data_IF_637560723536
#
_entry.id   IF_637560723536
#
_cell.length_a   1.000
_cell.length_b   1.000
_cell.length_c   1.000
_cell.angle_alpha   90.00
_cell.angle_beta   90.00
_cell.angle_gamma   90.00
#
_symmetry.space_group_name_H-M   'P 1'
#
loop_
_entity.id
_entity.type
_entity.pdbx_description
1 polymer ?
#
# COMPACT_ATOMS: atom_id res chain seq x y z
N UNK A 1 -2.74 24.75 26.08
CA UNK A 1 -3.30 26.50 25.53
C UNK A 1 -3.53 26.10 24.10
N UNK A 2 -4.29 26.86 23.57
CA UNK A 2 -4.07 27.56 22.12
C UNK A 2 -3.93 28.67 21.60
N UNK A 3 -3.59 28.70 20.57
CA UNK A 3 -2.21 29.80 19.85
C UNK A 3 -2.97 30.49 18.72
N UNK A 4 -3.71 31.48 18.71
CA UNK A 4 -4.73 32.69 18.19
C UNK A 4 -3.24 33.30 17.00
N UNK A 5 -3.33 32.79 15.57
CA UNK A 5 -2.24 33.67 14.79
C UNK A 5 -2.97 34.59 14.10
N UNK A 6 -4.14 35.02 14.24
CA UNK A 6 -4.60 36.22 13.45
C UNK A 6 -5.26 37.31 13.64
N UNK A 7 -5.69 36.95 15.41
CA UNK A 7 -6.43 37.92 16.13
C UNK A 7 -7.66 36.96 16.70
N UNK A 8 -8.89 37.31 16.86
CA UNK A 8 -10.25 37.06 17.54
C UNK A 8 -10.38 36.28 16.53
N UNK A 9 -10.71 36.70 15.42
CA UNK A 9 -11.39 36.18 13.81
C UNK A 9 -10.76 35.33 12.71
N UNK A 10 -9.38 34.92 13.52
CA UNK A 10 -8.13 33.93 12.60
C UNK A 10 -8.46 32.74 13.12
N UNK A 11 -7.64 32.13 12.12
CA UNK A 11 -7.48 30.22 12.58
C UNK A 11 -6.99 29.98 13.97
N UNK A 12 -6.73 29.29 14.74
CA UNK A 12 -6.28 28.96 16.06
C UNK A 12 -5.93 27.83 15.76
N UNK A 13 -5.07 27.24 16.62
CA UNK A 13 -4.13 25.94 16.94
C UNK A 13 -4.32 25.43 18.19
N UNK A 14 -5.11 24.68 18.59
CA UNK A 14 -5.00 23.81 20.14
C UNK A 14 -6.76 23.70 20.73
N UNK A 15 -7.05 23.96 21.99
CA UNK A 15 -8.06 23.73 22.29
C UNK A 15 -8.57 24.87 23.20
N UNK A 16 -10.05 24.88 23.12
CA UNK A 16 -10.42 26.20 23.32
C UNK A 16 -11.99 25.16 23.78
N UNK A 17 -12.25 25.35 25.30
CA UNK A 17 -13.05 24.46 25.41
C UNK A 17 -13.38 23.37 25.26
N UNK A 18 -14.53 23.08 23.99
CA UNK A 18 -15.55 21.99 23.42
C UNK A 18 -14.66 21.61 22.23
N UNK A 19 -13.82 23.04 21.49
CA UNK A 19 -13.55 23.02 20.01
C UNK A 19 -12.00 22.76 20.26
N UNK A 20 -11.58 22.31 19.20
CA UNK A 20 -9.96 21.75 18.74
C UNK A 20 -9.82 22.68 17.55
N UNK A 21 -9.06 23.57 17.23
CA UNK A 21 -8.51 23.77 15.95
C UNK A 21 -7.40 23.41 15.16
N UNK A 22 -7.03 23.21 14.19
CA UNK A 22 -5.81 22.99 13.33
C UNK A 22 -5.27 23.27 12.36
N UNK A 23 -4.67 23.80 11.83
CA UNK A 23 -4.07 23.93 10.41
C UNK A 23 -3.30 22.78 9.15
N UNK A 24 -3.91 22.54 8.32
CA UNK A 24 -3.48 21.26 7.52
C UNK A 24 -3.68 21.97 6.01
N UNK A 25 -2.61 21.60 5.74
CA UNK A 25 -1.98 22.54 4.10
C UNK A 25 -2.71 23.60 3.84
N UNK A 26 -2.37 24.45 4.73
CA UNK A 26 -2.25 25.89 4.87
C UNK A 26 -3.98 26.71 5.33
N UNK A 27 -4.80 25.59 5.38
CA UNK A 27 -6.10 25.81 5.75
C UNK A 27 -6.53 25.64 7.31
N UNK A 28 -7.02 26.39 7.85
CA UNK A 28 -7.83 26.66 9.13
C UNK A 28 -8.89 25.28 9.23
N UNK A 29 -9.20 24.26 10.40
CA UNK A 29 -10.25 23.50 10.11
C UNK A 29 -10.65 23.68 12.05
N UNK A 30 -11.48 23.14 12.33
CA UNK A 30 -11.97 22.79 13.66
C UNK A 30 -13.40 21.82 13.71
N UNK A 31 -12.96 21.00 14.96
CA UNK A 31 -13.66 20.22 15.30
C UNK A 31 -14.53 19.84 16.87
N UNK A 32 -15.60 19.75 16.79
CA UNK A 32 -15.99 19.55 18.87
C UNK A 32 -14.89 18.45 19.28
N UNK A 33 -14.48 18.82 20.95
CA UNK A 33 -13.42 17.16 21.31
C UNK A 33 -14.27 16.42 21.39
N UNK A 34 -14.34 15.32 21.14
CA UNK A 34 -15.00 14.41 21.78
C UNK A 34 -14.72 14.52 23.65
N UNK A 35 -16.14 14.07 23.61
CA UNK A 35 -16.04 14.30 25.73
C UNK A 35 -15.70 13.00 26.03
N UNK A 36 -15.93 11.81 25.14
CA UNK A 36 -14.87 10.45 25.53
C UNK A 36 -14.59 9.55 24.40
N UNK A 37 -13.70 9.25 24.37
CA UNK A 37 -13.15 8.38 23.98
C UNK A 37 -13.06 6.86 24.08
N UNK A 38 -13.71 6.16 24.05
CA UNK A 38 -13.61 4.61 23.98
C UNK A 38 -12.20 4.23 23.30
N UNK A 39 -11.72 3.33 24.14
CA UNK A 39 -10.48 2.56 23.49
C UNK A 39 -10.18 1.53 24.06
N UNK A 40 -10.81 0.95 23.17
CA UNK A 40 -11.07 -1.00 23.61
C UNK A 40 -9.53 -1.23 22.91
N UNK A 41 -9.12 -2.53 23.71
CA UNK A 41 -7.88 -3.07 23.43
C UNK A 41 -7.73 -4.31 23.34
N UNK A 42 -9.08 -4.36 22.04
CA UNK A 42 -8.87 -5.72 21.85
C UNK A 42 -7.93 -6.22 21.08
N UNK A 43 -7.47 -7.56 21.00
CA UNK A 43 -6.33 -8.15 20.57
C UNK A 43 -6.67 -8.04 18.91
N UNK A 44 -7.58 -7.99 18.29
CA UNK A 44 -7.40 -7.65 16.95
C UNK A 44 -7.25 -5.98 16.55
N UNK A 45 -7.38 -5.28 17.34
CA UNK A 45 -6.95 -3.79 17.25
C UNK A 45 -6.03 -3.64 17.51
N UNK A 46 -5.27 -4.14 18.64
CA UNK A 46 -3.81 -4.06 19.04
C UNK A 46 -2.50 -4.49 17.92
N UNK A 47 -3.10 -5.48 17.12
CA UNK A 47 -2.86 -6.75 15.90
C UNK A 47 -2.80 -5.08 14.62
N UNK A 48 -3.86 -4.46 14.15
CA UNK A 48 -3.94 -3.82 13.38
C UNK A 48 -3.11 -2.29 13.26
N UNK A 49 -3.19 -1.55 14.67
CA UNK A 49 -2.31 -0.81 15.16
C UNK A 49 -0.80 -1.01 15.09
N UNK A 50 -0.28 -2.33 15.35
CA UNK A 50 1.12 -2.90 15.26
C UNK A 50 1.32 -2.60 13.77
N UNK A 51 0.86 -3.18 13.02
CA UNK A 51 0.79 -3.34 11.42
C UNK A 51 0.85 -1.84 11.09
N UNK A 52 -0.28 -1.34 11.32
CA UNK A 52 -0.30 -0.22 10.82
C UNK A 52 0.98 1.36 11.32
N UNK A 53 1.51 1.19 13.05
CA UNK A 53 3.16 1.48 13.13
C UNK A 53 4.10 0.97 12.35
N UNK A 54 3.99 -0.03 11.74
CA UNK A 54 5.34 -0.95 11.21
C UNK A 54 5.92 -0.37 9.92
N UNK A 55 4.11 -0.48 9.09
CA UNK A 55 4.12 0.65 7.67
C UNK A 55 4.54 1.99 7.48
N UNK A 56 4.13 2.83 8.98
CA UNK A 56 5.01 4.23 8.62
C UNK A 56 6.26 4.53 9.29
N UNK A 57 6.25 3.33 9.70
CA UNK A 57 8.16 2.83 10.78
C UNK A 57 8.63 3.03 8.93
N UNK A 58 8.30 2.31 8.14
CA UNK A 58 8.39 1.21 6.94
C UNK A 58 8.76 3.12 5.87
N UNK A 59 7.67 3.39 5.89
CA UNK A 59 7.35 4.67 4.83
C UNK A 59 8.58 5.81 5.33
N UNK A 60 8.87 5.97 7.18
CA UNK A 60 9.87 6.36 6.86
C UNK A 60 11.17 6.60 6.89
N UNK A 61 11.25 5.09 7.02
CA UNK A 61 12.72 4.73 6.31
C UNK A 61 13.12 4.71 4.76
N UNK A 62 12.09 5.12 3.99
CA UNK A 62 11.80 5.31 2.28
C UNK A 62 11.67 6.33 2.00
N UNK A 63 12.05 7.39 2.77
CA UNK A 63 11.29 8.41 2.68
C UNK A 63 12.72 9.39 1.72
N UNK A 64 13.93 9.06 1.58
CA UNK A 64 14.55 9.55 0.49
C UNK A 64 14.29 8.84 -1.02
N UNK A 65 13.38 7.63 -1.23
CA UNK A 65 12.66 7.22 -2.35
C UNK A 65 11.60 8.14 -2.93
N UNK A 66 10.90 7.65 -1.62
CA UNK A 66 9.27 8.57 -1.36
C UNK A 66 9.18 9.93 -2.03
N UNK A 67 10.44 10.86 -1.34
CA UNK A 67 10.28 12.12 -2.20
C UNK A 67 10.41 12.28 -3.01
N UNK A 68 10.88 11.70 -3.63
CA UNK A 68 11.06 12.05 -5.48
C UNK A 68 10.04 11.13 -6.08
N UNK A 69 9.45 9.62 -5.69
CA UNK A 69 8.46 8.84 -6.21
C UNK A 69 7.06 9.38 -6.24
N UNK A 70 6.58 10.04 -5.00
CA UNK A 70 5.43 10.84 -4.71
C UNK A 70 5.52 12.13 -4.30
N UNK A 71 6.45 13.26 -5.82
CA UNK A 71 6.69 14.10 -5.90
C UNK A 71 5.09 14.79 -6.42
N UNK A 72 4.84 14.03 -7.40
CA UNK A 72 3.76 14.47 -8.39
C UNK A 72 2.06 13.86 -7.52
N UNK A 73 2.56 12.40 -7.02
CA UNK A 73 1.04 12.04 -6.33
C UNK A 73 0.68 12.92 -5.33
N UNK A 74 1.82 12.50 -4.03
CA UNK A 74 1.24 13.17 -3.04
C UNK A 74 0.54 14.65 -3.08
N UNK A 75 1.24 15.82 -3.44
CA UNK A 75 0.33 16.87 -3.64
C UNK A 75 -0.56 17.25 -4.50
N UNK A 76 -1.48 16.52 -5.08
CA UNK A 76 -2.94 15.86 -6.12
C UNK A 76 -3.24 15.78 -5.12
N UNK A 77 -3.23 14.94 -4.23
CA UNK A 77 -4.06 14.41 -2.83
C UNK A 77 -3.76 14.92 -1.43
N UNK A 78 -3.28 16.16 -1.49
CA UNK A 78 -2.81 16.82 -0.50
C UNK A 78 -1.97 15.79 0.90
N UNK A 79 -1.99 15.32 0.63
CA UNK A 79 -0.62 13.94 1.44
C UNK A 79 0.76 14.67 1.46
N UNK A 80 1.51 14.10 2.42
CA UNK A 80 2.60 14.24 2.58
C UNK A 80 3.36 12.52 1.77
N UNK A 81 4.37 12.52 1.21
CA UNK A 81 4.84 11.67 0.66
C UNK A 81 4.87 10.18 1.43
N UNK A 82 4.93 10.16 2.67
CA UNK A 82 4.85 8.99 2.97
C UNK A 82 2.84 8.20 3.78
N UNK A 83 2.55 9.69 3.78
CA UNK A 83 1.15 9.07 3.52
C UNK A 83 0.43 8.52 2.39
N UNK A 84 0.99 9.52 1.38
CA UNK A 84 0.66 8.81 0.19
C UNK A 84 1.06 7.51 -0.36
N UNK A 85 2.14 6.63 0.24
CA UNK A 85 2.82 5.57 0.10
C UNK A 85 2.01 4.59 1.43
N UNK A 86 1.52 5.40 2.26
CA UNK A 86 0.44 4.34 3.00
C UNK A 86 -0.43 4.00 2.46
N UNK A 87 -1.04 5.24 1.79
CA UNK A 87 -2.69 5.27 1.23
C UNK A 87 -2.77 4.36 -0.19
N UNK A 88 -1.11 3.90 -0.68
CA UNK A 88 -1.29 3.02 -1.87
C UNK A 88 -0.84 1.72 -1.50
N UNK A 89 -0.04 1.61 -0.41
CA UNK A 89 0.36 -0.01 0.23
C UNK A 89 -0.76 -0.40 0.92
N UNK A 90 -1.49 0.15 1.59
CA UNK A 90 -2.07 -0.24 2.68
C UNK A 90 -3.87 -0.66 2.28
N UNK A 91 -4.32 -1.89 2.34
CA UNK A 91 -5.33 -2.69 1.79
C UNK A 91 -6.17 -2.97 3.36
N UNK A 92 -6.99 -3.96 2.87
CA UNK A 92 -7.97 -4.11 4.15
C UNK A 92 -7.30 -5.36 5.28
N UNK A 93 -6.54 -5.92 4.36
CA UNK A 93 -5.96 -7.08 4.99
C UNK A 93 -4.79 -7.17 5.77
N UNK A 94 -3.77 -5.75 5.23
CA UNK A 94 -2.96 -4.59 5.75
C UNK A 94 -1.96 -4.45 4.86
N UNK A 95 -0.60 -4.36 5.11
CA UNK A 95 0.20 -4.16 4.29
C UNK A 95 0.31 -4.68 3.53
N UNK A 96 0.74 -4.88 1.88
CA UNK A 96 1.11 -5.59 0.76
C UNK A 96 2.46 -6.49 0.80
N UNK A 97 3.51 -7.02 0.24
CA UNK A 97 4.48 -7.36 0.13
C UNK A 97 5.38 -6.43 -0.16
N UNK A 98 6.73 -6.35 -0.08
CA UNK A 98 7.81 -5.50 0.09
C UNK A 98 7.90 -5.16 -1.69
N UNK A 99 8.00 -6.54 -1.99
CA UNK A 99 8.18 -6.88 -3.55
C UNK A 99 7.02 -5.76 -4.46
N UNK A 100 5.73 -6.18 -4.02
CA UNK A 100 4.67 -5.32 -4.99
C UNK A 100 4.29 -3.70 -4.36
N UNK A 101 5.13 -3.14 -3.40
CA UNK A 101 4.80 -2.02 -2.73
C UNK A 101 5.22 -0.77 -3.94
N UNK A 102 4.21 -0.41 -4.25
CA UNK A 102 4.69 0.90 -4.81
C UNK A 102 5.64 2.68 -4.25
N UNK A 103 6.57 2.74 -4.54
CA UNK A 103 7.63 3.72 -4.00
C UNK A 103 7.16 5.02 -4.80
N UNK A 104 6.72 5.22 -6.13
CA UNK A 104 6.50 5.61 -7.10
C UNK A 104 5.18 5.35 -7.92
N UNK A 105 4.31 6.94 -7.90
CA UNK A 105 3.23 7.09 -9.26
C UNK A 105 3.35 8.07 -10.04
N UNK A 106 3.29 8.03 -11.51
CA UNK A 106 3.34 8.67 -12.17
C UNK A 106 2.85 8.64 -13.88
N UNK A 107 2.75 9.63 -14.67
CA UNK A 107 2.66 9.27 -15.81
C UNK A 107 3.42 8.82 -16.85
N UNK A 108 4.61 9.01 -16.23
CA UNK A 108 5.90 8.61 -17.07
C UNK A 108 6.16 6.85 -17.72
N UNK A 109 6.53 6.76 -18.33
CA UNK A 109 6.68 5.00 -19.24
C UNK A 109 7.46 4.49 -18.27
N UNK A 110 7.73 3.32 -17.86
CA UNK A 110 8.94 2.27 -17.31
C UNK A 110 9.24 1.84 -18.41
N UNK A 111 10.65 1.81 -18.30
CA UNK A 111 11.37 0.94 -19.43
C UNK A 111 11.42 -0.71 -18.76
N UNK A 112 11.74 -1.71 -19.91
CA UNK A 112 11.85 -2.69 -19.60
C UNK A 112 13.67 -2.91 -19.74
N UNK A 113 13.17 -3.88 -18.43
CA UNK A 113 14.34 -4.73 -18.05
C UNK A 113 14.81 -5.67 -18.60
N UNK A 114 15.87 -6.16 -19.06
CA UNK A 114 16.13 -7.25 -19.98
C UNK A 114 17.14 -8.06 -19.16
N UNK A 115 17.94 -7.53 -18.51
CA UNK A 115 18.88 -8.35 -17.62
C UNK A 115 19.04 -7.40 -16.25
N UNK A 116 19.41 -8.48 -15.28
CA UNK A 116 19.18 -7.72 -14.07
C UNK A 116 20.54 -8.65 -12.94
N UNK A 117 21.46 -8.04 -12.66
CA UNK A 117 22.78 -9.16 -12.26
C UNK A 117 23.27 -8.03 -11.24
N UNK A 118 23.21 -9.20 -10.00
CA UNK A 118 24.45 -8.90 -8.92
C UNK A 118 25.77 -9.96 -8.49
N UNK A 119 26.17 -9.47 -9.53
CA UNK A 119 27.88 -10.29 -8.95
C UNK A 119 28.89 -9.50 -8.23
N UNK A 120 29.52 -10.44 -7.46
CA UNK A 120 30.59 -9.58 -6.87
C UNK A 120 30.12 -8.12 -6.87
N UNK A 121 28.80 -7.91 -6.41
CA UNK A 121 28.57 -6.44 -5.60
C UNK A 121 28.23 -5.52 -6.31
N UNK A 122 28.26 -5.96 -7.99
CA UNK A 122 28.12 -5.33 -9.12
C UNK A 122 27.00 -5.25 -9.33
N UNK A 123 26.01 -4.45 -9.20
CA UNK A 123 24.88 -4.35 -10.22
C UNK A 123 24.75 -4.19 -11.47
N UNK A 124 24.39 -4.38 -12.33
CA UNK A 124 24.06 -4.75 -13.74
C UNK A 124 22.94 -5.16 -14.41
N UNK A 125 22.20 -3.62 -14.89
CA UNK A 125 21.14 -3.57 -15.55
C UNK A 125 21.18 -3.18 -16.94
N UNK A 126 20.29 -3.79 -17.90
CA UNK A 126 20.29 -3.44 -19.09
C UNK A 126 18.55 -3.76 -19.11
N UNK A 127 18.25 -2.41 -20.48
CA UNK A 127 16.75 -2.26 -20.63
C UNK A 127 16.43 -1.69 -21.90
N UNK A 128 15.36 -1.53 -22.54
CA UNK A 128 14.53 -1.38 -23.67
C UNK A 128 14.67 0.17 -23.19
N UNK A 129 14.83 1.17 -24.41
CA UNK A 129 14.42 2.70 -24.10
C UNK A 129 12.64 2.82 -24.12
N UNK A 130 11.87 1.90 -24.90
CA UNK A 130 10.26 2.11 -24.49
C UNK A 130 10.04 3.15 -25.19
N UNK A 131 10.39 3.77 -26.24
CA UNK A 131 10.10 5.38 -26.75
C UNK A 131 9.47 5.27 -27.61
N UNK A 132 8.62 4.53 -27.92
CA UNK A 132 7.42 4.08 -28.42
C UNK A 132 6.20 4.27 -27.87
N UNK A 133 6.08 4.14 -26.43
CA UNK A 133 5.36 4.88 -25.28
C UNK A 133 5.21 6.35 -25.38
N UNK A 134 4.19 7.00 -25.46
CA UNK A 134 4.38 8.23 -25.03
C UNK A 134 4.44 8.77 -24.31
N UNK A 135 5.32 9.92 -24.04
CA UNK A 135 5.72 10.46 -22.99
C UNK A 135 6.86 9.94 -22.73
N UNK A 136 7.72 9.04 -23.20
CA UNK A 136 9.00 8.58 -23.00
C UNK A 136 10.03 9.24 -23.75
N UNK A 137 10.96 10.02 -23.24
CA UNK A 137 12.39 10.95 -23.63
C UNK A 137 13.43 9.68 -23.44
N UNK A 138 14.71 10.48 -24.33
CA UNK A 138 15.86 10.00 -24.10
C UNK A 138 16.92 10.49 -23.05
N UNK A 139 15.87 11.83 -22.59
CA UNK A 139 16.62 12.26 -21.13
C UNK A 139 16.34 11.70 -19.72
N UNK A 140 15.49 11.42 -19.98
CA UNK A 140 14.53 10.57 -18.84
C UNK A 140 15.40 9.63 -17.64
N UNK A 141 15.77 10.21 -16.92
CA UNK A 141 16.11 9.53 -15.82
C UNK A 141 15.94 8.22 -14.88
N UNK A 142 16.45 7.30 -15.27
CA UNK A 142 16.30 6.01 -14.77
C UNK A 142 17.30 6.01 -12.79
N UNK A 143 16.14 6.07 -12.00
CA UNK A 143 16.88 5.97 -10.75
C UNK A 143 16.90 4.50 -10.06
N UNK A 144 17.74 3.87 -9.44
CA UNK A 144 17.90 2.99 -8.60
C UNK A 144 17.94 3.26 -7.14
N UNK A 145 16.72 2.90 -6.38
CA UNK A 145 17.21 2.89 -5.22
C UNK A 145 16.93 1.10 -4.31
N UNK A 146 17.90 1.44 -3.83
CA UNK A 146 18.26 0.15 -2.46
C UNK A 146 17.66 0.93 -0.86
N UNK A 147 17.59 -0.29 -0.62
CA UNK A 147 16.17 -0.09 0.83
C UNK A 147 17.44 -1.40 1.41
N UNK A 148 17.72 -1.15 2.46
CA UNK A 148 18.56 -2.34 3.46
C UNK A 148 17.81 -2.48 4.62
N UNK A 149 16.80 -3.62 5.24
CA UNK A 149 15.88 -3.67 6.49
C UNK A 149 16.43 -3.92 7.29
N UNK A 150 17.55 -4.28 7.54
CA UNK A 150 18.58 -4.56 8.72
C UNK A 150 19.16 -2.75 9.17
N UNK A 151 19.47 -2.08 8.50
CA UNK A 151 19.43 -0.97 8.86
C UNK A 151 18.89 0.27 9.00
N UNK A 152 17.81 -0.43 8.36
CA UNK A 152 16.59 0.43 8.11
C UNK A 152 17.25 2.15 7.16
N UNK A 153 17.80 2.03 6.63
CA UNK A 153 18.78 2.65 4.98
C UNK A 153 18.13 2.41 3.59
N UNK A 154 17.77 3.75 2.98
CA UNK A 154 17.42 4.24 1.62
C UNK A 154 18.21 5.04 1.31
N UNK A 155 18.87 4.62 -0.16
CA UNK A 155 19.90 5.36 -0.47
C UNK A 155 19.50 5.21 -2.22
N UNK A 156 19.64 6.56 -2.95
CA UNK A 156 19.79 6.28 -4.83
C UNK A 156 21.04 5.37 -4.95
N UNK A 157 21.60 4.20 -5.18
CA UNK A 157 22.43 3.71 -5.34
C UNK A 157 23.21 3.77 -7.03
N UNK A 158 22.40 4.31 -7.78
CA UNK A 158 22.39 4.55 -9.04
C UNK A 158 21.28 5.80 -10.04
N UNK A 159 21.87 6.51 -10.60
CA UNK A 159 21.21 6.83 -11.38
C UNK A 159 22.06 6.82 -13.09
N UNK A 160 21.08 6.79 -14.19
CA UNK A 160 21.48 6.83 -15.46
C UNK A 160 20.07 7.06 -16.55
N UNK A 161 20.90 8.05 -17.74
CA UNK A 161 19.85 8.24 -18.84
C UNK A 161 19.01 7.28 -19.14
N UNK A 162 17.74 7.35 -19.88
CA UNK A 162 16.96 6.47 -21.09
C UNK A 162 17.94 5.73 -21.73
N UNK A 163 18.17 6.66 -22.71
CA UNK A 163 19.11 6.63 -23.49
C UNK A 163 20.65 5.36 -23.69
N UNK A 164 20.74 5.55 -22.53
CA UNK A 164 22.17 4.89 -22.35
C UNK A 164 21.51 3.17 -22.17
N UNK A 165 21.03 2.81 -22.37
CA UNK A 165 20.23 1.17 -22.14
C UNK A 165 20.70 0.42 -21.28
N UNK A 166 22.49 0.82 -20.59
CA UNK A 166 22.94 0.29 -19.72
C UNK A 166 23.39 0.95 -18.33
N UNK A 167 23.35 0.14 -17.30
CA UNK A 167 23.78 0.55 -16.37
C UNK A 167 25.15 -0.38 -15.48
N UNK A 168 26.16 -0.02 -15.41
CA UNK A 168 26.77 -1.06 -14.11
C UNK A 168 27.67 -0.22 -13.13
N UNK A 169 27.17 -0.30 -11.72
CA UNK A 169 27.51 0.42 -10.65
C UNK A 169 28.09 -0.54 -9.35
N UNK A 170 29.31 -0.43 -8.70
CA UNK A 170 29.37 -1.26 -7.26
C UNK A 170 28.40 -0.94 -6.95
N UNK A 171 27.64 -1.51 -5.64
CA UNK A 171 26.50 -1.48 -4.87
C UNK A 171 27.71 -1.38 -3.42
N UNK A 172 27.35 -0.50 -2.50
CA UNK A 172 28.04 -0.08 -1.23
C UNK A 172 27.60 -1.33 -0.39
N UNK A 173 28.59 -1.82 0.71
CA UNK A 173 28.85 -3.04 1.30
C UNK A 173 27.40 -3.26 1.91
N UNK A 174 26.96 -2.19 2.49
CA UNK A 174 25.74 -2.01 3.47
C UNK A 174 24.43 -2.22 2.12
N UNK A 175 24.19 -2.33 1.07
CA UNK A 175 23.66 -2.46 0.20
C UNK A 175 24.07 -4.04 -1.31
N UNK A 176 24.42 -4.79 -0.57
CA UNK A 176 24.98 -5.99 -0.82
C UNK A 176 23.52 -6.76 -0.92
N UNK A 177 22.52 -7.10 -0.21
CA UNK A 177 21.57 -7.72 0.35
C UNK A 177 20.08 -6.82 -0.05
N UNK A 178 19.96 -5.41 -0.35
CA UNK A 178 19.07 -4.81 -0.68
C UNK A 178 18.10 -4.73 -1.20
N UNK A 179 16.79 -4.88 -0.96
CA UNK A 179 15.59 -4.80 -1.97
C UNK A 179 16.04 -3.33 -3.16
N UNK A 180 15.70 -3.77 -4.15
CA UNK A 180 16.01 -2.76 -5.14
C UNK A 180 14.80 -2.60 -5.76
N UNK A 181 14.34 -0.80 -6.22
CA UNK A 181 13.69 -0.63 -6.90
C UNK A 181 13.78 0.55 -8.23
N UNK A 182 13.84 0.26 -8.69
CA UNK A 182 13.84 1.48 -10.32
C UNK A 182 12.79 2.21 -10.40
N UNK A 183 12.71 3.34 -10.83
CA UNK A 183 12.02 4.68 -11.03
C UNK A 183 12.04 5.33 -12.10
N UNK A 184 11.81 5.88 -12.86
CA UNK A 184 12.03 6.83 -14.36
C UNK A 184 11.50 8.68 -13.59
N UNK A 185 12.42 9.37 -13.62
CA UNK A 185 12.21 10.87 -13.18
C UNK A 185 12.31 11.62 -14.84
N UNK A 186 11.11 12.18 -15.25
CA UNK A 186 11.38 13.07 -16.49
C UNK A 186 12.39 14.46 -16.32
N UNK A 187 12.60 14.92 -17.14
CA UNK A 187 13.54 16.60 -17.12
C UNK A 187 11.98 17.52 -16.01
N UNK A 188 11.03 17.17 -16.08
CA UNK A 188 9.95 18.16 -15.48
C UNK A 188 9.73 17.78 -14.01
N UNK A 189 10.76 16.54 -13.40
CA UNK A 189 10.32 16.15 -12.28
C UNK A 189 9.00 14.85 -12.12
N UNK A 190 8.02 14.76 -13.31
CA UNK A 190 7.33 13.51 -13.07
C UNK A 190 7.92 12.48 -13.05
N UNK A 191 7.29 11.39 -12.58
CA UNK A 191 8.02 10.35 -11.83
C UNK A 191 7.28 9.40 -12.85
N UNK A 192 7.61 7.95 -13.23
CA UNK A 192 7.20 6.51 -13.40
C UNK A 192 6.42 5.47 -12.39
N UNK A 193 5.93 4.68 -12.50
CA UNK A 193 5.67 3.77 -11.76
C UNK A 193 6.78 3.21 -10.91
N UNK A 194 6.90 2.69 -9.81
CA UNK A 194 8.19 2.04 -9.80
C UNK A 194 8.20 0.55 -9.75
N UNK A 195 9.00 -0.30 -10.06
CA UNK A 195 9.15 -1.36 -10.27
C UNK A 195 10.14 -2.34 -9.19
N UNK A 196 9.74 -3.07 -8.38
CA UNK A 196 10.94 -3.96 -8.13
C UNK A 196 11.80 -4.75 -8.94
N UNK A 197 13.42 -5.09 -8.57
CA UNK A 197 14.08 -5.70 -9.45
C UNK A 197 14.66 -6.85 -8.45
N UNK A 198 14.26 -7.88 -8.77
CA UNK A 198 14.31 -9.19 -8.40
C UNK A 198 16.04 -9.50 -9.33
N UNK A 199 17.07 -9.42 -8.58
CA UNK A 199 18.55 -10.18 -9.19
C UNK A 199 17.95 -10.99 -9.97
N UNK A 200 18.24 -11.27 -11.49
CA UNK A 200 17.94 -12.92 -11.89
C UNK A 200 19.28 -14.03 -11.43
N UNK A 201 18.87 -14.45 -10.32
CA UNK A 201 19.78 -15.56 -10.04
C UNK A 201 19.99 -16.48 -11.34
N UNK A 202 21.72 -16.71 -12.01
CA UNK A 202 21.71 -17.66 -13.15
C UNK A 202 20.62 -19.09 -12.80
N UNK A 203 19.87 -19.17 -13.58
CA UNK A 203 18.97 -20.47 -13.45
C UNK A 203 20.17 -21.82 -13.50
N UNK A 204 20.25 -22.05 -12.01
CA UNK A 204 20.76 -23.44 -11.78
C UNK A 204 20.62 -24.31 -13.35
N UNK A 205 21.49 -24.64 -14.29
CA UNK A 205 21.38 -25.43 -15.13
C UNK A 205 20.68 -26.53 -15.35
N UNK A 206 19.58 -26.79 -16.06
CA UNK A 206 18.60 -27.51 -15.18
C UNK A 206 18.96 -29.19 -15.64
N UNK A 207 18.90 -29.73 -13.98
CA UNK A 207 19.77 -31.29 -14.45
C UNK A 207 18.67 -32.00 -15.60
N UNK A 208 19.61 -32.30 -16.89
CA UNK A 208 19.58 -33.22 -17.61
C UNK A 208 18.37 -34.41 -17.27
N UNK A 209 17.23 -34.05 -17.67
CA UNK A 209 16.11 -35.62 -17.53
C UNK A 209 16.44 -36.73 -17.90
N UNK A 210 16.85 -36.98 -17.00
CA UNK A 210 17.33 -38.84 -16.91
C UNK A 210 16.53 -39.49 -17.56
N UNK A 211 17.28 -40.27 -18.78
CA UNK A 211 16.38 -41.23 -19.67
C UNK A 211 15.18 -41.86 -19.04
N UNK A 212 14.16 -42.34 -19.30
CA UNK A 212 12.78 -42.92 -19.19
C UNK A 212 13.18 -44.36 -19.04
N UNK A 213 13.47 -44.78 -17.95
CA UNK A 213 13.63 -46.20 -18.16
C UNK A 213 12.73 -47.19 -19.39
N UNK A 214 12.88 -48.18 -19.73
CA UNK A 214 12.21 -49.05 -20.27
C UNK A 214 10.63 -49.65 -19.69
N UNK A 215 9.29 -49.29 -20.12
CA UNK A 215 8.07 -50.11 -20.12
C UNK A 215 8.40 -51.46 -20.03
N UNK A 216 7.98 -52.49 -18.91
CA UNK A 216 8.25 -53.67 -18.58
C UNK A 216 6.46 -54.02 -18.50
N UNK A 217 6.37 -55.18 -19.28
CA UNK A 217 5.12 -55.85 -19.93
C UNK A 217 3.82 -55.88 -18.84
N UNK A 218 2.70 -55.41 -19.67
CA UNK A 218 1.62 -55.51 -19.53
C UNK A 218 0.90 -56.75 -19.13
N UNK A 219 0.58 -57.40 -17.91
CA UNK A 219 -0.02 -58.65 -17.60
C UNK A 219 -1.95 -58.69 -17.53
N UNK A 220 -2.45 -59.53 -18.25
CA UNK A 220 -4.08 -58.90 -17.99
C UNK A 220 -5.02 -60.05 -16.86
N UNK A 221 -5.61 -59.68 -16.31
CA UNK A 221 -6.92 -60.38 -16.09
C UNK A 221 -7.74 -59.37 -15.14
N UNK A 222 -8.87 -59.20 -15.24
CA UNK A 222 -9.77 -58.95 -15.53
C UNK A 222 -11.05 -59.07 -13.46
N UNK A 223 -12.41 -59.67 -13.95
CA UNK A 223 -13.09 -58.40 -13.44
C UNK A 223 -13.53 -58.73 -11.57
N UNK A 224 -14.26 -58.04 -10.77
CA UNK A 224 -15.12 -57.96 -10.13
C UNK A 224 -15.75 -57.22 -9.48
N UNK A 225 -17.19 -56.65 -10.34
CA UNK A 225 -17.96 -55.96 -9.20
C UNK A 225 -18.99 -56.98 -8.27
N UNK A 226 -19.43 -56.26 -7.22
CA UNK A 226 -20.56 -56.09 -7.30
C UNK A 226 -20.80 -55.00 -5.92
N UNK A 227 -22.49 -54.32 -6.32
CA UNK A 227 -23.14 -54.04 -5.55
C UNK A 227 -23.57 -52.16 -5.21
N UNK A 228 -23.98 -52.26 -5.10
CA UNK A 228 -24.21 -50.54 -4.12
C UNK A 228 -25.40 -51.08 -3.59
N UNK A 229 -25.80 -50.09 -2.17
CA UNK A 229 -26.70 -50.37 -1.24
C UNK A 229 -27.42 -48.61 -1.38
N UNK A 230 -28.14 -48.25 -1.85
CA UNK A 230 -29.21 -47.64 -1.62
C UNK A 230 -29.33 -46.33 -0.65
N UNK A 231 -30.29 -45.27 -0.52
CA UNK A 231 -30.26 -44.30 0.45
C UNK A 231 -30.94 -44.69 1.48
N UNK A 232 -31.09 -44.26 2.57
CA UNK A 232 -32.76 -43.40 2.17
C UNK A 232 -32.46 -41.82 2.63
N UNK A 233 -33.33 -41.23 2.09
CA UNK A 233 -33.84 -39.89 2.04
C UNK A 233 -34.26 -39.55 3.40
N UNK A 234 -34.00 -38.69 4.06
CA UNK A 234 -34.79 -37.75 5.30
C UNK A 234 -34.98 -36.69 4.90
N UNK A 235 -36.18 -36.12 4.37
CA UNK A 235 -36.31 -34.68 3.95
C UNK A 235 -37.36 -34.28 5.80
N UNK A 236 -36.51 -32.96 6.27
CA UNK A 236 -36.65 -31.98 7.05
C UNK A 236 -36.95 -30.65 6.78
N UNK A 237 -38.17 -29.75 6.80
CA UNK A 237 -37.49 -28.56 6.55
C UNK A 237 -36.96 -27.42 7.67
N UNK A 238 -36.70 -26.67 6.87
CA UNK A 238 -36.02 -25.54 7.63
C UNK A 238 -37.56 -24.70 8.33
N UNK A 239 -37.50 -23.78 9.48
CA UNK A 239 -38.21 -23.62 10.12
C UNK A 239 -37.58 -22.43 10.34
N UNK A 240 -37.94 -21.16 9.63
CA UNK A 240 -37.10 -19.51 9.93
C UNK A 240 -38.03 -18.96 11.02
N UNK A 241 -36.89 -18.43 12.11
CA UNK A 241 -37.80 -17.96 13.09
C UNK A 241 -37.67 -15.99 12.76
N UNK A 242 -39.00 -15.83 13.39
CA UNK A 242 -39.60 -14.73 12.88
C UNK A 242 -39.11 -13.46 14.18
N UNK A 243 -38.69 -12.29 13.02
CA UNK A 243 -38.32 -11.01 14.28
C UNK A 243 -39.66 -11.09 15.38
N UNK A 244 -39.97 -10.67 16.04
CA UNK A 244 -40.40 -9.90 17.09
C UNK A 244 -40.75 -8.35 16.70
N UNK A 245 -41.90 -8.01 16.26
CA UNK A 245 -42.46 -6.56 16.20
C UNK A 245 -42.95 -6.25 17.11
N UNK A 246 -42.41 -5.21 18.03
CA UNK A 246 -42.61 -4.57 19.07
C UNK A 246 -42.93 -3.46 18.38
N UNK A 247 -44.61 -3.22 18.89
CA UNK A 247 -45.83 -1.97 18.66
C UNK A 247 -46.32 -1.46 20.17
N UNK A 248 -45.35 -0.61 20.45
CA UNK A 248 -46.06 0.16 21.89
C UNK A 248 -46.07 1.50 21.65
N UNK A 249 -46.56 2.43 21.16
CA UNK A 249 -48.01 2.66 21.79
C UNK A 249 -47.92 4.36 21.83
N UNK A 250 -48.20 5.11 21.37
CA UNK A 250 -48.90 6.54 21.24
C UNK A 250 -49.53 6.80 22.62
N UNK A 251 -48.94 7.61 23.42
CA UNK A 251 -49.59 8.49 24.40
C UNK A 251 -49.66 10.15 24.08
N UNK A 252 -50.36 10.55 24.00
CA UNK A 252 -51.43 12.22 23.75
C UNK A 252 -51.63 12.19 25.09
N UNK A 253 -50.89 13.51 25.65
CA UNK A 253 -51.11 14.49 27.01
C UNK A 253 -51.23 15.77 26.43
N UNK A 254 -52.41 16.48 26.20
CA UNK A 254 -53.05 18.22 25.71
C UNK A 254 -52.57 18.30 27.20
N UNK A 255 -52.73 20.09 27.43
CA UNK A 255 -52.78 21.00 27.79
C UNK A 255 -51.62 21.46 28.59
N UNK A 256 -51.69 22.73 28.45
CA UNK A 256 -52.48 23.76 28.10
C UNK A 256 -51.41 25.56 28.78
N UNK A 257 -52.18 26.59 28.21
CA UNK A 257 -52.01 27.59 28.91
C UNK A 257 -50.91 28.59 28.47
N UNK A 258 -51.04 29.38 27.27
CA UNK A 258 -50.61 31.16 27.14
C UNK A 258 -51.60 31.42 28.10
N UNK A 259 -51.31 33.41 28.61
CA UNK A 259 -50.15 33.92 27.81
C UNK A 259 -49.97 35.01 29.11
N UNK A 260 -48.69 35.84 28.70
CA UNK A 260 -48.59 37.29 29.36
C UNK A 260 -47.81 38.14 29.04
N UNK A 261 -47.70 39.20 27.92
CA UNK A 261 -47.17 40.50 28.06
C UNK A 261 -46.77 41.25 29.04
N UNK A 262 -45.44 41.68 28.37
CA UNK A 262 -45.37 43.48 28.07
C UNK A 262 -44.61 43.83 29.68
N UNK A 263 -43.73 44.68 28.65
CA UNK A 263 -43.16 46.14 29.43
C UNK A 263 -41.84 46.27 29.92
N UNK A 264 -40.58 46.42 29.65
CA UNK A 264 -39.96 47.82 29.61
C UNK A 264 -38.92 47.54 28.54
#
# INVERSE_FOLDING_TARGET
MAKLHQGILGGFSGTVGTVIGYRRNNQWFMRAKPRSVANPRTEAQQAHRRQFGDMVSLASKLLPALKVGMRHYAPQHAMTAGNAFVHLNWTREGAISLKDMKLSVGPVPMVTFTEITVEDGVLTLKWDKNLHHHGAKNEDLVRIYAYNEEQGLTQCVATAERRSRRLSTLLPDAFREAHLWALIEDPMGRTSESQYLEPLTPSSPSSPSSPSSPSSPVSPFSPFIPSIPTAPTDTHPLQNPQEPRDTSDNKKLEQGGSPCSSQS
#
